data_IF_016902593192
#
_entry.id   IF_016902593192
#
_cell.length_a   1.000
_cell.length_b   1.000
_cell.length_c   1.000
_cell.angle_alpha   90.00
_cell.angle_beta   90.00
_cell.angle_gamma   90.00
#
_symmetry.space_group_name_H-M   'P 1'
#
loop_
_entity.id
_entity.type
_entity.pdbx_description
1 polymer ?
#
# COMPACT_ATOMS: atom_id res chain seq x y z
N UNK A 1 -16.63 -66.14 0.89
CA UNK A 1 -16.50 -65.29 -0.43
C UNK A 1 -17.66 -64.61 -0.68
N UNK A 2 -17.75 -63.71 -0.08
CA UNK A 2 -17.76 -62.09 -0.72
C UNK A 2 -17.90 -62.54 -1.96
N UNK A 3 -18.67 -61.37 -2.71
CA UNK A 3 -19.22 -59.74 -2.68
C UNK A 3 -20.78 -59.40 -2.64
N UNK A 4 -21.73 -59.01 -1.84
CA UNK A 4 -22.10 -57.44 -1.61
C UNK A 4 -22.49 -56.96 -2.75
N UNK A 5 -23.90 -56.99 -1.96
CA UNK A 5 -24.96 -56.28 -3.11
C UNK A 5 -24.91 -54.56 -2.95
N UNK A 6 -25.46 -53.70 -3.98
CA UNK A 6 -25.85 -52.29 -3.34
C UNK A 6 -27.15 -52.17 -4.39
N UNK A 7 -28.18 -51.54 -4.34
CA UNK A 7 -29.10 -50.65 -4.89
C UNK A 7 -29.92 -49.32 -3.95
N UNK A 8 -29.98 -48.57 -4.97
CA UNK A 8 -31.00 -47.37 -5.02
C UNK A 8 -30.99 -45.95 -3.53
N UNK A 9 -30.92 -44.96 -4.05
CA UNK A 9 -31.65 -43.93 -3.64
C UNK A 9 -31.53 -42.65 -4.30
N UNK A 10 -32.74 -42.13 -4.97
CA UNK A 10 -33.91 -41.32 -4.80
C UNK A 10 -33.60 -40.23 -5.03
N UNK A 11 -34.25 -39.43 -5.57
CA UNK A 11 -34.06 -38.01 -6.09
C UNK A 11 -34.46 -36.80 -4.89
N UNK A 12 -33.84 -36.03 -4.71
CA UNK A 12 -34.49 -34.58 -4.07
C UNK A 12 -34.04 -33.85 -4.22
N UNK A 13 -35.00 -32.43 -4.68
CA UNK A 13 -34.13 -31.36 -5.05
C UNK A 13 -33.72 -30.53 -3.90
N UNK A 14 -32.70 -29.45 -4.10
CA UNK A 14 -32.65 -28.49 -3.80
C UNK A 14 -31.20 -27.83 -4.47
N UNK A 15 -31.45 -26.94 -5.44
CA UNK A 15 -32.26 -25.43 -5.06
C UNK A 15 -31.16 -24.32 -5.67
N UNK A 16 -30.74 -23.83 -6.90
CA UNK A 16 -29.85 -23.27 -7.32
C UNK A 16 -29.57 -21.82 -6.72
N UNK A 17 -28.32 -21.50 -6.43
CA UNK A 17 -27.27 -19.92 -6.59
C UNK A 17 -26.16 -20.53 -6.73
N UNK A 18 -25.73 -21.11 -7.94
CA UNK A 18 -24.06 -20.78 -8.37
C UNK A 18 -24.40 -20.73 -9.74
N UNK A 19 -24.63 -19.73 -10.25
CA UNK A 19 -24.55 -18.73 -11.78
C UNK A 19 -24.95 -17.77 -11.32
N UNK A 20 -23.67 -16.75 -11.18
CA UNK A 20 -23.89 -15.49 -11.18
C UNK A 20 -22.63 -14.71 -11.00
N UNK A 21 -21.48 -15.44 -11.54
CA UNK A 21 -20.13 -14.48 -10.85
C UNK A 21 -19.64 -15.58 -11.87
N UNK A 22 -19.29 -15.52 -13.21
CA UNK A 22 -18.60 -15.91 -14.42
C UNK A 22 -18.88 -15.07 -15.51
N UNK A 23 -18.53 -13.97 -15.80
CA UNK A 23 -18.49 -13.17 -16.72
C UNK A 23 -17.38 -11.58 -16.12
N UNK A 24 -16.43 -11.69 -16.08
CA UNK A 24 -15.69 -10.28 -16.22
C UNK A 24 -14.21 -10.20 -16.67
N UNK A 25 -13.68 -11.45 -16.95
CA UNK A 25 -12.27 -10.98 -16.75
C UNK A 25 -11.34 -12.13 -18.11
N UNK A 26 -12.13 -12.37 -19.45
CA UNK A 26 -11.21 -12.75 -20.16
C UNK A 26 -11.42 -11.99 -21.40
N UNK A 27 -9.71 -12.20 -21.87
CA UNK A 27 -10.19 -11.17 -23.32
C UNK A 27 -8.78 -10.24 -23.07
N UNK A 28 -8.98 -9.06 -24.10
CA UNK A 28 -7.91 -7.84 -24.18
C UNK A 28 -8.16 -6.32 -24.27
N UNK A 29 -7.93 -5.89 -22.68
CA UNK A 29 -8.19 -4.40 -22.76
C UNK A 29 -7.31 -3.71 -23.77
N UNK A 30 -8.58 -3.09 -24.90
CA UNK A 30 -7.75 -2.55 -26.35
C UNK A 30 -8.19 -1.05 -25.87
N UNK A 31 -7.02 -0.46 -26.06
CA UNK A 31 -6.96 1.54 -26.08
C UNK A 31 -6.05 1.58 -27.11
N UNK A 32 -6.99 2.48 -28.05
CA UNK A 32 -6.63 3.39 -28.71
C UNK A 32 -7.10 5.53 -28.87
N UNK A 33 -6.07 5.95 -29.42
CA UNK A 33 -6.10 7.17 -30.29
C UNK A 33 -6.47 7.15 -31.31
N UNK A 34 -7.71 7.82 -31.57
CA UNK A 34 -7.52 7.47 -33.10
C UNK A 34 -7.49 9.46 -33.89
N UNK A 35 -6.95 9.32 -35.10
CA UNK A 35 -6.70 10.50 -35.78
C UNK A 35 -7.62 10.57 -36.81
N UNK A 36 -9.26 11.49 -36.96
CA UNK A 36 -9.62 11.18 -37.90
C UNK A 36 -9.06 11.98 -39.17
N UNK A 37 -9.55 11.24 -40.79
CA UNK A 37 -9.11 11.94 -42.19
C UNK A 37 -10.13 11.44 -43.14
N UNK A 38 -11.17 12.41 -42.58
CA UNK A 38 -11.73 12.01 -44.01
C UNK A 38 -11.48 12.06 -45.08
N UNK A 39 -10.46 12.96 -45.52
CA UNK A 39 -10.12 13.83 -46.99
C UNK A 39 -9.15 12.97 -47.52
N UNK A 40 -8.56 11.51 -46.76
CA UNK A 40 -7.35 10.52 -47.19
C UNK A 40 -8.76 9.54 -47.48
N UNK A 41 -7.68 9.09 -48.68
CA UNK A 41 -8.33 8.05 -50.07
C UNK A 41 -8.17 6.77 -49.36
N UNK A 42 -9.57 6.07 -49.37
CA UNK A 42 -10.08 5.20 -48.55
C UNK A 42 -10.54 4.97 -47.39
N UNK A 43 -10.71 6.50 -46.47
CA UNK A 43 -11.12 6.72 -45.13
C UNK A 43 -12.91 6.76 -45.46
N UNK A 44 -13.46 6.77 -44.54
CA UNK A 44 -15.00 6.82 -44.21
C UNK A 44 -15.04 8.16 -43.57
N UNK A 45 -16.18 8.56 -43.41
CA UNK A 45 -17.02 9.66 -42.55
C UNK A 45 -17.50 9.03 -41.04
N UNK A 46 -16.79 9.82 -40.35
CA UNK A 46 -16.90 9.07 -38.56
C UNK A 46 -18.24 9.26 -38.55
N UNK A 47 -19.17 8.72 -37.66
CA UNK A 47 -20.46 8.68 -36.89
C UNK A 47 -20.50 7.81 -35.23
N UNK A 48 -19.86 8.71 -34.70
CA UNK A 48 -19.69 8.11 -33.47
C UNK A 48 -20.90 6.66 -33.11
N UNK A 49 -22.03 7.82 -33.33
CA UNK A 49 -23.28 6.40 -32.81
C UNK A 49 -22.94 5.31 -33.26
N UNK A 50 -23.11 5.40 -34.72
CA UNK A 50 -22.84 3.78 -34.98
C UNK A 50 -21.22 3.48 -35.25
N UNK A 51 -20.61 4.07 -34.85
CA UNK A 51 -19.21 3.28 -34.32
C UNK A 51 -19.36 2.77 -33.14
N UNK A 52 -19.86 3.52 -31.98
CA UNK A 52 -20.24 2.68 -30.79
C UNK A 52 -21.14 1.63 -30.69
N UNK A 53 -22.18 1.43 -31.79
CA UNK A 53 -22.95 0.61 -32.28
C UNK A 53 -22.23 -0.72 -32.21
N UNK A 54 -20.87 -0.63 -33.10
CA UNK A 54 -20.14 -1.85 -33.55
C UNK A 54 -19.13 -2.11 -32.65
N UNK A 55 -18.78 -1.20 -31.78
CA UNK A 55 -18.11 -1.57 -30.74
C UNK A 55 -18.60 -2.14 -29.91
N UNK A 56 -19.85 -2.24 -29.44
CA UNK A 56 -20.92 -2.90 -28.52
C UNK A 56 -21.38 -4.42 -28.79
N UNK A 57 -21.37 -4.27 -29.99
CA UNK A 57 -21.63 -5.95 -30.44
C UNK A 57 -20.56 -6.98 -30.65
N UNK A 58 -18.88 -6.29 -30.23
CA UNK A 58 -17.88 -6.91 -30.59
C UNK A 58 -16.58 -6.87 -28.89
N UNK A 59 -17.16 -6.47 -28.23
CA UNK A 59 -17.22 -6.39 -27.20
C UNK A 59 -17.75 -5.90 -25.93
N UNK A 60 -17.22 -5.69 -24.60
CA UNK A 60 -17.80 -4.93 -23.08
C UNK A 60 -17.03 -3.54 -23.15
N UNK A 61 -18.00 -3.08 -21.77
CA UNK A 61 -17.02 -2.12 -20.89
C UNK A 61 -16.29 -1.14 -21.77
N UNK A 62 -17.52 -0.52 -22.62
CA UNK A 62 -16.71 0.34 -23.82
C UNK A 62 -17.18 1.57 -23.37
N UNK A 63 -15.86 2.86 -23.84
CA UNK A 63 -15.49 4.10 -23.56
C UNK A 63 -15.45 4.39 -24.61
N UNK A 64 -15.90 5.69 -25.34
CA UNK A 64 -15.66 6.26 -26.17
C UNK A 64 -15.47 7.86 -26.24
N UNK A 65 -14.42 8.26 -26.11
CA UNK A 65 -14.61 9.89 -26.32
C UNK A 65 -14.18 10.57 -27.25
N UNK A 66 -15.10 11.70 -27.64
CA UNK A 66 -14.34 12.34 -29.11
C UNK A 66 -14.22 13.50 -28.69
N UNK A 67 -13.13 14.26 -28.92
CA UNK A 67 -12.79 15.32 -29.12
C UNK A 67 -11.75 15.88 -30.45
N UNK A 68 -12.73 17.28 -30.56
CA UNK A 68 -12.74 17.24 -32.64
C UNK A 68 -12.06 16.07 -33.35
N UNK A 69 -11.21 16.00 -33.97
CA UNK A 69 -10.74 14.88 -35.00
C UNK A 69 -10.08 13.83 -34.40
N UNK A 70 -9.59 13.83 -32.98
CA UNK A 70 -9.60 12.79 -32.38
C UNK A 70 -10.61 12.24 -31.34
N UNK A 71 -10.35 10.61 -31.45
CA UNK A 71 -11.14 9.60 -30.74
C UNK A 71 -10.81 8.48 -29.72
N UNK A 72 -10.39 8.81 -28.80
CA UNK A 72 -10.12 7.82 -27.49
C UNK A 72 -11.33 6.98 -27.54
N UNK A 73 -10.68 5.45 -27.48
CA UNK A 73 -11.57 4.38 -27.41
C UNK A 73 -10.55 3.69 -26.07
N UNK A 74 -12.04 3.18 -25.22
CA UNK A 74 -11.42 1.71 -24.03
C UNK A 74 -12.39 0.75 -24.65
N UNK A 75 -11.88 -0.66 -25.07
CA UNK A 75 -13.05 -1.52 -24.85
C UNK A 75 -12.44 -2.85 -24.46
N UNK A 76 -12.98 -3.63 -23.75
CA UNK A 76 -12.48 -5.59 -23.86
C UNK A 76 -13.29 -6.28 -24.90
N UNK A 77 -12.24 -7.00 -25.33
CA UNK A 77 -12.85 -7.64 -26.29
C UNK A 77 -11.47 -8.79 -26.42
N UNK A 78 -12.36 -10.45 -26.60
CA UNK A 78 -11.56 -11.27 -27.42
C UNK A 78 -10.90 -11.59 -28.72
N UNK A 79 -11.07 -10.08 -29.56
CA UNK A 79 -10.53 -10.02 -30.91
C UNK A 79 -10.26 -8.78 -30.93
N UNK A 80 -9.09 -8.11 -30.44
CA UNK A 80 -8.29 -6.96 -30.57
C UNK A 80 -8.70 -5.87 -32.21
N UNK A 81 -7.72 -7.46 -32.87
CA UNK A 81 -7.24 -7.10 -34.52
C UNK A 81 -8.48 -6.80 -35.22
N UNK A 82 -10.12 -6.70 -34.79
CA UNK A 82 -11.32 -6.87 -35.29
C UNK A 82 -11.38 -5.28 -35.49
N UNK A 83 -10.98 -4.47 -34.09
CA UNK A 83 -11.66 -3.48 -33.15
C UNK A 83 -10.80 -2.43 -34.45
N UNK A 84 -9.49 -3.12 -34.27
CA UNK A 84 -8.80 -1.88 -34.96
C UNK A 84 -9.02 -1.82 -36.34
N UNK A 85 -9.01 -2.79 -37.17
CA UNK A 85 -9.52 -2.88 -38.88
C UNK A 85 -10.72 -2.10 -39.04
N UNK A 86 -11.58 -2.42 -37.80
CA UNK A 86 -12.72 -1.20 -38.13
C UNK A 86 -12.01 0.10 -38.02
N UNK A 87 -11.80 0.39 -37.04
CA UNK A 87 -11.73 1.74 -36.37
C UNK A 87 -10.51 2.34 -37.84
N UNK A 88 -9.96 1.69 -38.36
CA UNK A 88 -8.73 2.81 -38.92
C UNK A 88 -9.39 2.79 -40.97
N UNK A 89 -10.83 2.29 -40.33
CA UNK A 89 -11.20 2.63 -41.89
C UNK A 89 -11.25 4.46 -41.64
N UNK A 90 -11.62 5.04 -40.04
CA UNK A 90 -12.11 6.68 -40.43
C UNK A 90 -10.72 7.70 -40.02
N UNK A 91 -9.60 6.69 -39.99
CA UNK A 91 -8.32 8.11 -39.39
C UNK A 91 -6.95 6.61 -39.26
N UNK A 92 -6.09 7.58 -38.49
CA UNK A 92 -5.16 6.89 -38.56
C UNK A 92 -4.55 6.76 -36.95
N UNK A 93 -4.25 5.51 -36.54
CA UNK A 93 -3.82 5.55 -34.94
C UNK A 93 -2.30 6.22 -34.81
N UNK A 94 -3.34 7.36 -33.38
CA UNK A 94 -1.62 8.11 -32.83
C UNK A 94 -1.05 7.46 -31.67
N UNK A 95 -2.17 6.54 -30.95
CA UNK A 95 -1.63 5.57 -30.14
C UNK A 95 -2.81 4.15 -30.12
N UNK A 96 -1.90 3.04 -29.96
CA UNK A 96 -2.60 1.58 -29.72
C UNK A 96 -1.72 1.02 -28.51
N UNK A 97 -2.88 0.31 -28.20
CA UNK A 97 -2.20 -0.70 -26.45
C UNK A 97 -3.57 -1.40 -26.72
N UNK A 98 -2.50 -2.44 -26.43
CA UNK A 98 -3.31 -3.82 -26.48
C UNK A 98 -3.12 -4.67 -25.12
N UNK A 99 -3.62 -4.98 -24.03
CA UNK A 99 -3.25 -6.09 -23.41
C UNK A 99 -4.21 -7.16 -22.97
N UNK A 100 -3.30 -8.27 -22.98
CA UNK A 100 -4.07 -9.37 -22.35
C UNK A 100 -4.31 -9.14 -21.28
N UNK A 101 -5.47 -9.41 -20.62
CA UNK A 101 -5.95 -9.40 -19.13
C UNK A 101 -5.75 -10.46 -18.42
N UNK A 102 -5.86 -12.02 -19.23
CA UNK A 102 -4.64 -12.84 -18.44
C UNK A 102 -3.77 -13.06 -18.51
N UNK A 103 -3.10 -12.14 -19.16
CA UNK A 103 -1.47 -12.05 -18.97
C UNK A 103 -1.20 -10.92 -17.58
N UNK A 104 -1.70 -9.70 -17.66
CA UNK A 104 -1.84 -8.90 -16.47
C UNK A 104 -2.25 -10.11 -15.27
N UNK A 105 -2.89 -10.99 -15.00
CA UNK A 105 -3.06 -11.83 -14.16
C UNK A 105 -2.19 -13.28 -14.26
N UNK A 106 -1.23 -13.50 -15.55
CA UNK A 106 -0.80 -14.23 -15.26
C UNK A 106 0.99 -13.39 -15.26
N UNK A 107 1.49 -12.57 -15.04
CA UNK A 107 2.44 -11.94 -14.44
C UNK A 107 2.44 -11.55 -13.12
N UNK A 108 1.53 -12.39 -11.82
CA UNK A 108 1.60 -12.94 -11.38
C UNK A 108 1.78 -14.50 -10.99
N UNK A 109 1.59 -14.98 -11.94
CA UNK A 109 1.99 -16.61 -12.15
C UNK A 109 3.31 -16.94 -13.20
N UNK A 110 3.92 -16.03 -13.96
CA UNK A 110 4.82 -16.62 -14.44
C UNK A 110 6.55 -16.40 -13.55
N UNK A 111 6.59 -17.47 -12.71
CA UNK A 111 7.34 -18.02 -11.71
C UNK A 111 8.75 -18.30 -12.43
N UNK A 112 9.60 -17.36 -13.22
CA UNK A 112 10.64 -17.76 -12.85
C UNK A 112 10.74 -18.12 -11.53
N UNK A 113 11.55 -19.24 -11.18
CA UNK A 113 11.41 -19.40 -9.54
C UNK A 113 12.75 -18.84 -9.44
N UNK A 114 12.57 -17.51 -9.02
CA UNK A 114 12.81 -16.67 -8.00
C UNK A 114 14.04 -17.81 -6.99
N UNK A 115 15.14 -17.50 -7.16
CA UNK A 115 16.19 -18.23 -6.37
C UNK A 115 15.59 -17.83 -4.80
N UNK A 116 15.08 -18.46 -4.29
CA UNK A 116 14.36 -18.49 -3.07
C UNK A 116 15.73 -17.88 -1.91
N UNK A 117 15.34 -16.13 -1.73
CA UNK A 117 16.20 -15.50 -0.73
C UNK A 117 16.97 -15.80 0.42
N UNK A 118 17.85 -16.01 1.22
CA UNK A 118 18.31 -15.94 2.21
C UNK A 118 17.54 -15.47 3.10
N UNK A 119 17.44 -13.95 2.98
CA UNK A 119 16.54 -13.16 4.06
C UNK A 119 15.24 -12.30 3.39
N UNK A 120 14.36 -12.33 3.95
CA UNK A 120 13.60 -10.88 3.32
C UNK A 120 13.13 -9.99 4.62
N UNK A 121 12.58 -8.58 4.02
CA UNK A 121 12.60 -8.07 5.40
C UNK A 121 10.85 -7.60 4.68
N UNK A 122 9.66 -7.70 5.58
CA UNK A 122 7.98 -7.27 5.42
C UNK A 122 7.97 -6.26 6.60
N UNK A 123 7.15 -5.04 6.18
CA UNK A 123 7.18 -4.17 7.13
C UNK A 123 5.75 -3.20 6.52
N UNK A 124 5.07 -2.80 7.87
CA UNK A 124 3.47 -2.25 7.37
C UNK A 124 3.65 -1.00 7.39
N UNK A 125 3.28 -0.43 6.18
CA UNK A 125 3.23 1.06 6.26
C UNK A 125 2.17 1.70 5.23
N UNK A 126 1.71 2.63 5.75
CA UNK A 126 0.66 3.93 5.46
C UNK A 126 1.06 5.23 4.88
N UNK A 127 0.61 5.42 3.52
CA UNK A 127 1.23 6.56 3.46
C UNK A 127 1.90 6.33 2.13
N UNK A 128 2.08 6.58 0.95
CA UNK A 128 2.87 6.94 -0.25
C UNK A 128 4.35 7.28 -0.22
N UNK A 129 4.75 8.26 0.64
CA UNK A 129 6.13 8.31 0.86
C UNK A 129 6.78 7.32 1.98
N UNK A 130 5.97 6.61 3.10
CA UNK A 130 5.94 6.06 4.02
C UNK A 130 6.85 4.82 3.76
N UNK A 131 5.97 4.26 2.43
CA UNK A 131 6.17 3.31 2.23
C UNK A 131 7.01 3.04 0.88
N UNK A 132 7.50 4.23 0.70
CA UNK A 132 9.00 4.70 -0.43
C UNK A 132 10.20 4.38 0.53
N UNK A 133 9.70 5.19 1.83
CA UNK A 133 11.19 4.68 2.69
C UNK A 133 11.75 3.76 2.81
N UNK A 134 10.44 2.70 3.12
CA UNK A 134 11.26 1.45 3.64
C UNK A 134 11.10 0.35 2.25
N UNK A 135 10.97 0.84 1.43
CA UNK A 135 11.58 0.83 -0.12
C UNK A 135 12.62 0.62 0.15
N UNK A 136 13.36 1.96 0.19
CA UNK A 136 14.64 2.27 0.25
C UNK A 136 15.62 1.53 0.69
N UNK A 137 14.98 1.29 2.13
CA UNK A 137 15.56 0.52 3.21
C UNK A 137 15.21 -0.83 2.94
N UNK A 138 15.54 -1.40 1.22
CA UNK A 138 15.31 -2.50 0.86
C UNK A 138 13.90 -3.40 1.93
N UNK A 139 12.84 -3.27 2.41
CA UNK A 139 11.72 -4.25 2.56
C UNK A 139 11.27 -4.25 1.23
N UNK A 140 11.22 -5.62 1.17
CA UNK A 140 10.78 -6.37 0.49
C UNK A 140 9.45 -6.73 -0.20
N UNK A 141 8.65 -6.49 0.94
CA UNK A 141 7.29 -6.25 0.84
C UNK A 141 6.58 -5.33 1.62
N UNK A 142 5.73 -4.71 1.82
CA UNK A 142 4.47 -4.12 2.16
C UNK A 142 3.26 -4.33 2.80
N UNK A 143 2.94 -4.77 3.34
CA UNK A 143 1.70 -4.93 4.05
C UNK A 143 0.96 -4.06 4.45
N UNK A 144 -0.29 -3.61 3.27
CA UNK A 144 -1.35 -2.81 3.55
C UNK A 144 -2.03 -2.90 4.33
N UNK A 145 -2.72 -2.44 5.51
CA UNK A 145 -3.56 -2.30 6.75
C UNK A 145 -5.05 -2.28 5.65
N UNK A 146 -5.13 -2.41 4.71
CA UNK A 146 -6.80 -2.04 3.98
C UNK A 146 -7.11 -0.58 4.24
N UNK A 147 -8.45 -0.74 4.38
CA UNK A 147 -9.32 0.58 4.86
C UNK A 147 -9.39 0.59 6.99
N UNK A 148 -8.66 -0.37 7.05
CA UNK A 148 -8.55 -0.12 8.63
C UNK A 148 -7.44 -0.28 9.39
N UNK A 149 -6.15 0.31 8.71
CA UNK A 149 -4.73 0.28 8.66
C UNK A 149 -4.39 -0.54 9.39
N UNK A 150 -5.13 -2.04 9.98
CA UNK A 150 -4.24 -3.02 10.62
C UNK A 150 -4.62 -4.29 9.69
N UNK A 151 -3.51 -4.86 9.06
CA UNK A 151 -3.33 -6.14 8.75
C UNK A 151 -3.94 -7.51 9.50
N UNK A 152 -4.24 -7.92 8.97
CA UNK A 152 -4.95 -9.63 9.90
C UNK A 152 -3.34 -10.36 9.42
N UNK A 153 -3.64 -11.36 10.00
CA UNK A 153 -2.71 -12.51 10.19
C UNK A 153 -2.27 -12.82 8.91
N UNK A 154 -3.75 -13.93 8.24
CA UNK A 154 -3.87 -13.85 6.62
C UNK A 154 -2.82 -13.01 5.87
N UNK A 155 -3.09 -12.13 6.52
CA UNK A 155 -2.32 -10.82 5.06
C UNK A 155 -0.65 -11.00 5.46
N UNK A 156 -0.34 -10.96 6.83
CA UNK A 156 1.16 -11.47 6.87
C UNK A 156 1.42 -12.49 6.86
N UNK A 157 0.33 -13.85 6.78
CA UNK A 157 0.85 -15.21 5.83
C UNK A 157 0.87 -15.04 4.56
N UNK A 158 0.39 -14.47 4.06
CA UNK A 158 0.25 -14.58 2.45
C UNK A 158 1.66 -13.87 2.29
N UNK A 159 2.23 -12.09 3.33
CA UNK A 159 3.15 -11.51 3.06
C UNK A 159 4.55 -12.56 2.99
N UNK A 160 4.71 -12.82 3.96
CA UNK A 160 5.92 -14.52 4.27
C UNK A 160 5.75 -15.26 3.05
N UNK A 161 5.01 -15.55 2.60
CA UNK A 161 4.92 -16.46 1.19
C UNK A 161 5.45 -15.88 -0.05
N UNK A 162 4.84 -14.73 -0.23
CA UNK A 162 5.29 -13.51 -1.62
C UNK A 162 6.52 -13.31 -1.67
N UNK A 163 7.15 -13.28 -0.42
CA UNK A 163 8.71 -13.05 -0.27
C UNK A 163 9.72 -13.82 -0.93
N UNK A 164 9.40 -15.26 -0.93
CA UNK A 164 10.39 -16.15 -1.16
C UNK A 164 11.49 -16.39 -0.63
N UNK A 165 11.45 -16.75 0.85
CA UNK A 165 12.99 -16.31 1.50
C UNK A 165 12.95 -17.58 2.39
N UNK A 166 14.07 -17.72 3.05
CA UNK A 166 13.94 -18.64 3.94
C UNK A 166 14.02 -18.37 5.40
N UNK A 167 14.72 -16.91 5.44
CA UNK A 167 14.33 -16.05 6.94
C UNK A 167 13.84 -14.99 6.32
N UNK A 168 12.77 -14.71 7.49
CA UNK A 168 11.98 -13.22 7.30
C UNK A 168 12.09 -12.55 8.41
N UNK A 169 12.17 -11.37 8.59
CA UNK A 169 12.38 -10.58 9.09
C UNK A 169 10.75 -9.59 9.11
N UNK A 170 10.09 -9.53 10.14
CA UNK A 170 8.38 -8.66 10.05
C UNK A 170 8.98 -6.92 11.00
N UNK A 171 8.51 -5.79 10.11
CA UNK A 171 8.33 -4.79 11.24
C UNK A 171 7.14 -4.32 11.07
N UNK A 172 6.32 -4.63 12.62
CA UNK A 172 4.58 -4.44 12.46
C UNK A 172 4.18 -2.63 12.30
N UNK A 173 5.27 -2.11 12.95
CA UNK A 173 5.14 -0.85 13.01
C UNK A 173 3.95 -0.15 14.00
N UNK A 174 3.24 -0.82 14.39
CA UNK A 174 1.89 -0.54 15.31
C UNK A 174 1.51 -1.94 16.47
N UNK A 175 1.68 -1.04 17.41
CA UNK A 175 1.16 -1.82 18.65
C UNK A 175 0.09 -2.94 18.31
N UNK A 176 -0.91 -2.93 17.54
CA UNK A 176 -2.35 -3.33 17.88
C UNK A 176 -2.19 -4.39 16.99
N UNK A 177 -1.33 -4.41 16.07
CA UNK A 177 -0.88 -5.72 14.89
C UNK A 177 0.40 -6.36 15.09
N UNK A 178 0.94 -6.29 16.35
CA UNK A 178 2.17 -6.97 16.36
C UNK A 178 1.90 -8.27 16.77
N UNK A 179 0.76 -8.74 18.17
CA UNK A 179 0.08 -10.18 18.04
C UNK A 179 0.09 -10.95 16.78
N UNK A 180 -1.25 -10.35 15.42
CA UNK A 180 -1.13 -10.57 14.32
C UNK A 180 -0.21 -11.41 13.90
N UNK A 181 0.82 -10.35 13.65
CA UNK A 181 2.15 -10.36 12.96
C UNK A 181 2.94 -11.77 13.74
N UNK A 182 3.34 -11.65 14.76
CA UNK A 182 3.52 -13.16 15.85
C UNK A 182 2.75 -14.60 15.57
N UNK A 183 1.13 -14.01 15.93
CA UNK A 183 0.82 -15.49 15.26
C UNK A 183 1.12 -15.99 13.49
N UNK A 184 1.39 -15.20 12.64
CA UNK A 184 1.71 -15.17 11.37
C UNK A 184 3.14 -16.29 11.30
N UNK A 185 4.27 -15.54 12.14
CA UNK A 185 5.72 -16.35 11.77
C UNK A 185 5.17 -17.87 12.78
N UNK A 186 4.29 -17.96 13.49
CA UNK A 186 4.10 -19.25 14.03
C UNK A 186 2.76 -20.28 13.03
N UNK A 187 2.15 -19.95 12.29
CA UNK A 187 1.63 -20.21 11.14
C UNK A 187 2.47 -20.92 10.28
N UNK A 188 3.61 -20.31 9.49
CA UNK A 188 4.38 -20.68 8.64
C UNK A 188 5.18 -21.80 8.96
N UNK A 189 5.08 -22.72 8.79
CA UNK A 189 6.47 -23.70 9.48
C UNK A 189 7.43 -24.11 7.86
N UNK A 190 7.40 -23.68 6.85
CA UNK A 190 8.14 -23.92 6.15
C UNK A 190 9.59 -22.63 6.02
N UNK A 191 8.99 -21.22 6.85
CA UNK A 191 10.32 -20.14 6.97
C UNK A 191 10.60 -19.39 8.04
N UNK A 192 11.67 -19.55 8.48
CA UNK A 192 12.48 -19.18 9.82
C UNK A 192 11.78 -17.46 10.00
N UNK A 193 10.63 -16.90 10.19
CA UNK A 193 9.93 -15.83 10.37
C UNK A 193 10.28 -15.52 11.83
N UNK A 194 10.43 -14.42 12.07
CA UNK A 194 10.84 -13.41 12.96
C UNK A 194 10.06 -12.11 13.11
N UNK A 195 9.34 -11.49 14.23
CA UNK A 195 8.71 -10.41 14.32
C UNK A 195 9.69 -9.50 15.16
N UNK A 196 9.99 -8.69 14.64
CA UNK A 196 10.97 -7.72 15.38
C UNK A 196 9.53 -6.15 16.09
N UNK A 197 9.71 -6.41 17.16
CA UNK A 197 8.80 -5.53 18.08
C UNK A 197 8.53 -4.24 17.89
N UNK A 198 8.53 -3.75 16.92
CA UNK A 198 8.23 -2.31 16.24
C UNK A 198 6.43 -1.79 16.28
N UNK A 199 6.56 -1.22 17.21
CA UNK A 199 5.69 -0.44 17.21
C UNK A 199 5.30 1.44 16.82
N UNK A 200 5.64 1.78 15.81
CA UNK A 200 6.10 3.01 15.25
C UNK A 200 7.27 2.63 14.20
N UNK A 201 6.67 3.61 13.10
CA UNK A 201 7.39 3.72 11.83
C UNK A 201 8.64 4.11 11.88
N UNK A 202 9.49 5.07 12.65
CA UNK A 202 10.88 5.19 13.13
C UNK A 202 11.02 3.88 13.74
N UNK A 203 10.53 3.44 14.54
CA UNK A 203 11.17 2.22 14.93
C UNK A 203 11.53 0.48 13.43
N UNK A 204 10.73 0.99 12.80
CA UNK A 204 10.59 -0.01 11.97
C UNK A 204 11.90 0.20 11.03
N UNK A 205 12.32 1.77 10.71
CA UNK A 205 13.27 2.28 10.03
C UNK A 205 14.80 1.42 10.61
N UNK A 206 14.53 2.52 11.59
CA UNK A 206 15.76 2.03 12.57
C UNK A 206 16.03 0.29 12.59
N UNK A 207 15.11 -0.62 12.63
CA UNK A 207 15.47 -2.05 12.72
C UNK A 207 16.03 -2.43 11.29
N UNK A 208 15.27 -1.76 10.15
CA UNK A 208 15.89 -2.16 8.77
C UNK A 208 17.26 -1.36 8.74
N UNK A 209 17.62 -0.23 9.11
CA UNK A 209 19.15 0.34 8.91
C UNK A 209 19.86 -0.70 9.57
N UNK A 210 19.60 -1.51 10.70
CA UNK A 210 20.63 -2.69 11.11
C UNK A 210 20.70 -3.76 10.71
N UNK A 211 19.36 -4.48 9.66
CA UNK A 211 19.65 -5.27 9.02
C UNK A 211 20.92 -5.51 8.53
N UNK A 212 21.77 -6.40 8.47
CA UNK A 212 22.53 -6.84 8.26
C UNK A 212 22.86 -8.35 7.37
N UNK A 213 22.64 -8.94 5.93
CA UNK A 213 22.60 -9.92 5.19
C UNK A 213 23.53 -10.62 5.41
N UNK A 214 24.77 -10.28 5.88
CA UNK A 214 26.42 -11.67 6.40
C UNK A 214 25.88 -11.97 7.65
N UNK A 215 24.78 -11.31 8.16
CA UNK A 215 24.72 -11.89 9.73
C UNK A 215 24.09 -13.52 9.91
N UNK A 216 23.66 -14.08 11.13
CA UNK A 216 23.10 -14.52 11.29
C UNK A 216 21.61 -14.14 11.76
N UNK A 217 20.23 -15.13 11.76
CA UNK A 217 19.17 -14.51 12.08
C UNK A 217 18.94 -14.23 13.67
N UNK A 218 19.53 -15.17 14.56
CA UNK A 218 19.90 -14.70 16.21
C UNK A 218 20.31 -13.04 16.06
N UNK A 219 21.83 -12.77 15.62
CA UNK A 219 22.27 -11.84 15.98
C UNK A 219 21.59 -10.73 15.15
N UNK A 220 20.71 -10.25 13.43
CA UNK A 220 20.03 -9.86 13.49
C UNK A 220 19.19 -9.62 14.03
N UNK A 221 17.75 -10.47 15.21
CA UNK A 221 17.10 -10.22 15.63
C UNK A 221 17.28 -9.68 16.58
N UNK A 222 18.46 -9.92 17.46
CA UNK A 222 19.00 -9.21 18.36
C UNK A 222 19.13 -7.94 18.66
N UNK A 223 20.18 -7.26 17.36
CA UNK A 223 20.82 -6.23 17.31
C UNK A 223 19.97 -5.33 16.62
N UNK A 224 18.67 -5.71 15.43
CA UNK A 224 17.54 -4.94 15.49
C UNK A 224 16.31 -4.41 16.78
N UNK A 225 16.48 -5.63 17.69
CA UNK A 225 15.49 -5.23 18.81
C UNK A 225 16.12 -4.31 19.82
N UNK A 226 18.16 -4.30 19.76
CA UNK A 226 17.93 -3.91 20.55
C UNK A 226 17.93 -2.30 20.11
N UNK A 227 18.56 -2.19 18.99
CA UNK A 227 18.51 -0.36 18.20
C UNK A 227 16.99 0.50 18.63
N UNK A 228 15.62 -0.61 18.23
CA UNK A 228 14.60 -0.28 18.19
C UNK A 228 14.03 0.13 20.30
N UNK A 229 14.94 -0.40 21.38
CA UNK A 229 14.87 0.22 22.31
C UNK A 229 14.87 1.45 22.70
N UNK A 230 15.97 1.87 21.87
CA UNK A 230 16.56 3.04 22.09
C UNK A 230 15.66 4.51 21.71
N UNK A 231 14.85 3.94 20.54
CA UNK A 231 13.89 5.18 20.19
C UNK A 231 12.69 5.57 20.61
N UNK A 232 12.83 6.65 21.24
CA UNK A 232 11.59 7.65 21.80
C UNK A 232 10.71 8.16 19.94
N UNK A 233 9.04 7.37 20.36
CA UNK A 233 7.97 7.59 19.22
C UNK A 233 7.04 8.72 19.68
N UNK A 234 6.75 9.52 19.22
CA UNK A 234 5.72 10.90 19.21
C UNK A 234 4.79 10.38 17.70
N UNK A 235 3.39 10.92 18.29
CA UNK A 235 2.69 11.19 16.98
C UNK A 235 1.65 12.28 16.69
N UNK A 236 2.00 13.44 15.96
CA UNK A 236 0.18 14.42 16.23
C UNK A 236 -0.66 13.66 15.27
N UNK A 237 -2.17 14.25 15.70
CA UNK A 237 -3.39 13.87 15.01
C UNK A 237 -4.08 14.74 15.16
N UNK A 238 -5.66 14.64 14.93
CA UNK A 238 -6.76 15.75 15.29
C UNK A 238 -7.81 15.31 15.91
N UNK A 239 -8.37 15.46 17.43
CA UNK A 239 -9.58 15.09 18.00
C UNK A 239 -10.29 15.34 17.33
N UNK A 240 -11.21 13.92 17.31
CA UNK A 240 -13.08 13.88 16.49
C UNK A 240 -13.76 14.27 17.77
N UNK A 241 -13.71 14.59 18.44
CA UNK A 241 -14.84 14.87 19.72
C UNK A 241 -13.69 15.53 20.90
N UNK A 242 -15.19 16.14 21.85
CA UNK A 242 -14.79 16.41 22.90
C UNK A 242 -14.27 15.63 24.20
N UNK A 243 -13.45 15.49 24.94
CA UNK A 243 -13.04 14.88 26.10
C UNK A 243 -12.03 14.86 26.81
N UNK A 244 -12.03 14.36 28.20
CA UNK A 244 -11.25 15.09 29.07
C UNK A 244 -10.34 13.22 28.87
N UNK A 245 -9.04 13.29 28.94
CA UNK A 245 -8.11 11.99 28.71
C UNK A 245 -7.06 12.38 30.37
N UNK A 246 -6.72 11.67 31.08
CA UNK A 246 -5.59 12.10 32.17
C UNK A 246 -5.38 13.55 32.39
N UNK A 247 -6.42 14.22 32.74
CA UNK A 247 -6.51 15.50 33.21
C UNK A 247 -6.56 16.65 32.12
N UNK A 248 -6.34 16.34 31.01
CA UNK A 248 -6.01 16.85 29.70
C UNK A 248 -7.46 17.05 29.45
N UNK A 249 -7.83 18.64 28.70
CA UNK A 249 -9.39 18.75 28.09
C UNK A 249 -8.64 18.35 27.11
N UNK A 250 -9.39 18.18 25.64
CA UNK A 250 -9.75 17.37 24.51
C UNK A 250 -10.50 18.12 23.92
N UNK A 251 -10.07 18.78 22.77
CA UNK A 251 -11.35 19.86 21.81
C UNK A 251 -11.19 19.38 20.62
N UNK A 252 -12.49 18.97 20.29
CA UNK A 252 -12.68 18.71 18.67
C UNK A 252 -12.13 19.73 17.28
N UNK A 253 -11.39 19.33 16.80
CA UNK A 253 -10.70 19.64 15.45
C UNK A 253 -9.05 19.99 16.30
N UNK A 254 -8.72 20.00 17.75
CA UNK A 254 -7.66 20.11 18.15
C UNK A 254 -6.67 19.34 17.63
N UNK A 255 -5.40 19.50 17.68
CA UNK A 255 -4.45 18.79 17.36
C UNK A 255 -3.96 17.93 19.04
N UNK A 256 -3.16 17.06 18.95
CA UNK A 256 -2.89 16.57 19.97
C UNK A 256 -1.99 15.61 19.96
N UNK A 257 -0.64 16.08 20.33
CA UNK A 257 1.00 15.32 20.51
C UNK A 257 0.34 14.08 21.22
N UNK A 258 0.99 12.74 20.87
CA UNK A 258 1.11 11.25 21.45
C UNK A 258 2.27 10.78 21.24
N UNK A 259 2.42 10.34 23.06
CA UNK A 259 3.71 9.65 23.31
C UNK A 259 3.65 8.24 23.25
N UNK A 260 3.45 7.33 22.58
CA UNK A 260 2.86 5.69 22.66
C UNK A 260 1.40 5.80 23.12
N UNK A 261 0.43 5.67 23.66
CA UNK A 261 -0.81 6.40 24.38
C UNK A 261 -1.11 7.24 25.15
N UNK A 262 -0.01 8.03 25.80
CA UNK A 262 -0.27 9.17 26.42
C UNK A 262 -0.27 10.47 25.61
N UNK A 263 -1.61 11.52 26.18
CA UNK A 263 -1.86 12.46 25.31
C UNK A 263 -0.73 13.18 26.04
N UNK A 264 0.15 14.12 25.59
CA UNK A 264 1.19 15.15 25.96
C UNK A 264 0.45 16.55 25.48
N UNK A 265 -0.12 16.92 24.72
CA UNK A 265 -0.55 18.33 24.51
C UNK A 265 -1.69 18.07 23.45
N UNK A 266 -2.30 19.30 23.55
CA UNK A 266 -3.79 19.36 22.52
C UNK A 266 -3.53 20.64 22.45
N UNK A 267 -3.70 20.87 21.10
CA UNK A 267 -3.59 22.58 20.91
C UNK A 267 -4.47 22.94 19.44
N UNK A 268 -4.87 24.17 19.21
CA UNK A 268 -5.46 24.41 18.55
C UNK A 268 -4.65 24.30 16.64
N UNK A 269 -3.53 24.62 17.09
CA UNK A 269 -2.53 24.85 15.54
C UNK A 269 -1.58 23.57 15.84
N UNK A 270 -1.47 22.76 14.25
CA UNK A 270 -0.56 21.57 14.43
C UNK A 270 1.08 21.69 15.02
N UNK A 271 1.49 23.37 14.48
CA UNK A 271 2.63 23.22 14.55
C UNK A 271 3.28 23.38 16.45
N UNK A 272 2.37 23.90 16.60
CA UNK A 272 2.68 24.26 18.47
C UNK A 272 2.21 22.65 19.32
N UNK A 273 1.07 22.29 19.00
CA UNK A 273 0.93 20.61 19.22
C UNK A 273 2.04 19.81 18.89
N UNK A 274 2.79 19.92 17.63
CA UNK A 274 4.14 18.68 17.03
C UNK A 274 5.02 19.24 18.26
N UNK A 275 5.97 21.01 18.19
CA UNK A 275 6.70 21.21 18.95
C UNK A 275 6.68 21.18 20.15
N UNK A 276 5.26 21.28 20.89
CA UNK A 276 5.30 20.90 22.64
C UNK A 276 5.93 19.58 22.83
N UNK A 277 4.91 18.27 21.49
CA UNK A 277 5.35 17.32 21.92
C UNK A 277 7.17 17.24 22.08
N UNK A 278 7.83 17.25 20.80
CA UNK A 278 9.20 17.40 21.18
C UNK A 278 9.61 17.49 21.95
N UNK A 279 9.62 19.01 22.20
CA UNK A 279 10.55 19.45 23.37
C UNK A 279 10.36 18.20 24.95
N UNK A 280 9.12 17.64 24.53
CA UNK A 280 8.49 16.47 26.21
C UNK A 280 9.64 15.16 25.47
N UNK A 281 10.05 14.82 24.40
CA UNK A 281 11.26 14.02 24.08
C UNK A 281 12.48 13.62 24.08
N UNK A 282 12.85 15.16 23.77
CA UNK A 282 14.29 15.24 24.00
C UNK A 282 15.16 15.33 25.12
N UNK A 283 16.06 14.80 25.30
CA UNK A 283 16.36 14.73 26.60
C UNK A 283 18.27 14.75 26.10
N UNK A 284 19.40 14.62 27.69
CA UNK A 284 20.66 15.09 27.02
C UNK A 284 21.17 14.15 26.53
N UNK A 285 20.76 12.85 25.82
CA UNK A 285 21.46 11.94 25.21
C UNK A 285 20.91 11.85 23.92
N UNK A 286 19.79 13.35 23.80
CA UNK A 286 19.21 12.78 22.48
C UNK A 286 20.23 13.50 21.08
N UNK A 287 20.18 13.65 19.87
CA UNK A 287 20.76 13.58 18.64
C UNK A 287 20.33 13.67 17.49
N UNK A 288 19.69 12.96 17.24
CA UNK A 288 18.53 13.02 16.06
C UNK A 288 17.03 12.97 16.32
N UNK A 289 16.28 13.66 15.54
CA UNK A 289 15.01 13.42 15.20
C UNK A 289 14.63 13.32 14.26
N UNK A 290 13.76 12.17 13.63
CA UNK A 290 13.37 11.68 12.21
C UNK A 290 12.19 12.24 12.89
N UNK A 291 11.37 13.60 11.69
CA UNK A 291 10.59 14.48 11.50
C UNK A 291 9.55 13.99 10.29
N UNK A 292 8.47 13.17 10.07
CA UNK A 292 8.22 12.42 8.70
C UNK A 292 6.51 12.89 9.18
N UNK A 293 6.43 14.09 7.95
CA UNK A 293 5.35 14.75 7.66
C UNK A 293 3.88 14.26 6.94
N UNK A 294 2.77 14.58 7.60
CA UNK A 294 1.58 13.48 6.62
C UNK A 294 0.96 14.12 5.12
N UNK A 295 0.34 13.96 4.84
CA UNK A 295 -0.34 14.73 3.88
C UNK A 295 -1.03 16.02 3.85
N UNK A 296 -1.86 16.53 5.13
CA UNK A 296 -1.88 17.50 5.35
C UNK A 296 -1.28 18.60 6.11
N UNK A 297 -0.16 18.41 5.89
CA UNK A 297 1.01 19.26 6.49
C UNK A 297 1.61 19.94 5.09
N UNK A 298 2.18 21.64 5.11
CA UNK A 298 2.73 22.01 4.06
C UNK A 298 4.47 22.34 4.35
N UNK A 299 5.09 22.48 3.51
CA UNK A 299 6.25 22.47 3.88
C UNK A 299 6.92 23.54 4.80
N UNK A 300 5.99 24.69 4.73
CA UNK A 300 6.40 26.34 5.44
C UNK A 300 6.11 25.88 7.09
N UNK A 301 4.64 24.67 7.34
CA UNK A 301 4.69 24.55 8.53
C UNK A 301 5.47 23.72 8.96
N UNK A 302 6.16 22.20 8.20
CA UNK A 302 7.66 22.13 8.85
C UNK A 302 8.75 22.82 8.54
N UNK A 303 8.90 23.78 8.03
CA UNK A 303 10.21 24.42 8.48
C UNK A 303 10.41 25.22 9.75
N UNK A 304 8.98 25.73 9.96
CA UNK A 304 8.65 26.38 11.35
C UNK A 304 9.09 25.69 12.55
N UNK A 305 8.87 23.88 12.83
CA UNK A 305 9.13 23.31 13.52
C UNK A 305 10.49 23.45 14.00
N UNK A 306 11.37 23.03 12.51
CA UNK A 306 12.38 22.48 12.52
C UNK A 306 13.93 23.67 13.00
N UNK A 307 13.56 25.34 12.77
CA UNK A 307 13.65 26.41 12.70
C UNK A 307 13.57 26.52 14.19
N UNK A 308 12.23 26.80 15.47
CA UNK A 308 12.26 26.46 16.19
C UNK A 308 12.79 25.45 17.12
N UNK A 309 12.76 24.14 16.86
CA UNK A 309 13.57 23.11 17.84
C UNK A 309 15.32 23.51 17.60
N UNK A 310 15.60 23.43 16.13
CA UNK A 310 16.82 23.64 16.14
C UNK A 310 17.64 24.89 17.00
N UNK A 311 16.76 25.94 17.58
CA UNK A 311 17.20 27.78 17.75
C UNK A 311 17.69 26.91 19.31
N UNK A 312 16.85 25.80 20.08
CA UNK A 312 16.78 25.34 21.00
C UNK A 312 17.36 24.44 21.78
N UNK A 313 17.29 23.51 20.79
CA UNK A 313 18.39 22.17 20.89
C UNK A 313 19.40 21.34 19.65
N UNK A 314 20.37 21.38 20.59
CA UNK A 314 21.88 20.94 19.78
C UNK A 314 21.65 19.35 19.09
N UNK A 315 20.56 19.25 17.84
CA UNK A 315 20.05 18.40 17.64
C UNK A 315 19.91 18.20 16.11
N UNK A 316 20.05 17.41 15.42
CA UNK A 316 19.71 17.37 13.98
C UNK A 316 18.90 16.63 13.69
N UNK A 317 17.36 17.77 12.58
CA UNK A 317 16.88 16.95 12.18
C UNK A 317 16.38 16.69 10.49
N UNK A 318 16.52 15.59 10.95
CA UNK A 318 15.78 14.36 9.31
C UNK A 318 14.53 14.84 9.24
N UNK A 319 14.19 15.76 7.87
CA UNK A 319 12.64 15.86 7.72
C UNK A 319 12.45 14.86 6.67
N UNK A 320 11.35 14.18 6.16
CA UNK A 320 10.66 12.64 5.41
C UNK A 320 9.72 13.70 5.42
N UNK A 321 9.02 13.50 3.78
CA UNK A 321 7.80 13.31 3.36
C UNK A 321 6.94 12.33 3.35
N UNK A 322 5.88 11.57 4.02
CA UNK A 322 5.71 10.67 4.52
C UNK A 322 4.49 10.47 3.49
N UNK A 323 3.28 11.45 3.54
CA UNK A 323 2.21 11.37 2.88
C UNK A 323 1.66 10.02 3.40
N UNK A 324 1.25 10.06 5.00
CA UNK A 324 0.53 9.14 5.56
C UNK A 324 -0.82 10.25 5.77
N UNK A 325 -2.01 9.69 6.09
CA UNK A 325 -3.07 10.24 5.74
C UNK A 325 -4.07 10.61 7.52
N UNK A 326 -3.00 9.86 8.40
CA UNK A 326 -3.76 9.89 9.61
C UNK A 326 -2.94 10.48 10.26
N UNK A 327 -1.65 10.59 10.42
CA UNK A 327 -0.52 11.24 11.15
C UNK A 327 -0.82 12.44 10.87
N UNK A 328 -0.22 14.09 10.93
CA UNK A 328 0.12 15.29 10.44
C UNK A 328 1.66 14.67 10.86
N UNK A 329 1.61 14.61 12.21
CA UNK A 329 3.48 14.13 12.17
C UNK A 329 3.45 12.94 12.55
N UNK A 330 4.69 11.95 12.35
CA UNK A 330 5.17 11.14 13.06
C UNK A 330 6.85 11.34 13.56
N UNK A 331 7.21 10.97 14.44
CA UNK A 331 8.27 11.51 15.51
C UNK A 331 9.29 10.36 15.76
N UNK A 332 10.78 10.08 15.56
CA UNK A 332 11.23 9.71 16.17
C UNK A 332 12.27 10.29 17.13
N UNK A 333 12.47 10.30 18.18
CA UNK A 333 13.89 10.99 19.14
C UNK A 333 15.04 9.73 19.54
N UNK A 334 15.76 9.67 18.31
CA UNK A 334 17.36 8.75 18.99
C UNK A 334 18.17 9.18 20.05
#
# INVERSE_FOLDING_TARGET
MIERTKPSLSQGQVGNVQTQIENSEFGYCTEFILQLSPEKEGKKNFNEKRFVNVLENNGDSIVVVQDEDLVKVHIHTLKPGNIFNYAQQFGEFKTLKVENMQEQHSHISEITKEEQKEYALISVAVGEGVSKMFKDLRVDYIVSGGQTMNPSTEDFVEAIKKVNAKNVFIMPNNSNILMAANQASEVVEDVNCKVIPTKTIPQGMVACMMFNPDAGVEDNFNEMSEAISRIKSGQVTFAIKDTKIDGIEIKENYFMGLNGKNIISCKEDKVEATTELIETMIDEESEIITLISGEDVSEEETNKIVDYITSRFPVEIDVKNGRQPVYSYIIGVE
#
